data_IF_937845013994
#
_entry.id   IF_937845013994
#
_cell.length_a   1.000
_cell.length_b   1.000
_cell.length_c   1.000
_cell.angle_alpha   90.00
_cell.angle_beta   90.00
_cell.angle_gamma   90.00
#
_symmetry.space_group_name_H-M   'P 1'
#
loop_
_entity.id
_entity.type
_entity.pdbx_description
1 polymer ?
#
# COMPACT_ATOMS: atom_id res chain seq x y z
N UNK A 1 -24.15 -2.74 -0.03
CA UNK A 1 -23.10 -2.73 -1.27
C UNK A 1 -24.08 -1.67 -2.37
N UNK A 2 -23.61 -0.20 -2.25
CA UNK A 2 -24.15 0.29 -3.35
C UNK A 2 -23.89 0.11 -4.91
N UNK A 3 -24.71 0.31 -5.67
CA UNK A 3 -24.53 -0.07 -7.48
C UNK A 3 -23.56 1.45 -7.39
N UNK A 4 -22.94 1.46 -8.74
CA UNK A 4 -22.60 2.64 -9.54
C UNK A 4 -23.31 3.81 -9.05
N UNK A 5 -24.80 3.42 -9.80
CA UNK A 5 -25.55 4.21 -10.19
C UNK A 5 -26.19 4.94 -9.08
N UNK A 6 -26.40 4.33 -7.96
CA UNK A 6 -26.78 4.78 -6.41
C UNK A 6 -25.92 5.38 -6.53
N UNK A 7 -24.35 4.97 -5.98
CA UNK A 7 -23.55 6.12 -5.81
C UNK A 7 -23.06 7.22 -6.55
N UNK A 8 -22.97 7.02 -7.78
CA UNK A 8 -23.44 8.35 -8.41
C UNK A 8 -24.72 9.14 -8.32
N UNK A 9 -26.07 8.70 -8.09
CA UNK A 9 -26.55 9.89 -7.48
C UNK A 9 -26.41 10.48 -6.08
N UNK A 10 -26.16 9.17 -4.94
CA UNK A 10 -25.38 10.10 -4.18
C UNK A 10 -24.50 11.18 -3.98
N UNK A 11 -23.35 11.14 -4.92
CA UNK A 11 -22.61 11.93 -5.02
C UNK A 11 -22.69 13.13 -5.89
N UNK A 12 -24.02 13.00 -7.04
CA UNK A 12 -24.72 14.27 -7.16
C UNK A 12 -25.71 15.33 -6.36
N UNK A 13 -26.46 14.62 -5.77
CA UNK A 13 -27.21 15.04 -4.26
C UNK A 13 -26.28 15.78 -3.96
N UNK A 14 -25.40 15.32 -3.21
CA UNK A 14 -24.47 15.63 -1.85
C UNK A 14 -23.24 17.07 -2.86
N UNK A 15 -23.36 16.92 -4.10
CA UNK A 15 -22.45 18.42 -4.71
C UNK A 15 -23.49 19.57 -4.87
N UNK A 16 -24.87 19.38 -4.66
CA UNK A 16 -25.91 20.28 -4.62
C UNK A 16 -26.01 20.54 -3.09
N UNK A 17 -26.54 19.67 -2.40
CA UNK A 17 -26.63 19.90 -1.10
C UNK A 17 -25.16 20.96 -0.32
N UNK A 18 -24.40 20.07 -0.43
CA UNK A 18 -23.08 20.43 0.38
C UNK A 18 -22.67 21.92 -0.21
N UNK A 19 -22.64 21.81 -1.42
CA UNK A 19 -22.54 22.91 -2.44
C UNK A 19 -23.12 24.21 -1.94
N UNK A 20 -24.29 24.34 -2.08
CA UNK A 20 -25.05 25.27 -1.16
C UNK A 20 -25.03 25.67 0.07
N UNK A 21 -24.95 24.87 0.97
CA UNK A 21 -24.60 25.02 2.37
C UNK A 21 -23.04 25.71 2.67
N UNK A 22 -22.30 25.44 1.87
CA UNK A 22 -20.50 25.93 1.70
C UNK A 22 -20.49 27.45 1.11
N UNK A 23 -21.16 26.96 -0.57
CA UNK A 23 -20.71 28.07 -1.01
C UNK A 23 -21.72 29.03 -2.22
N UNK A 24 -23.56 28.58 -1.22
CA UNK A 24 -24.58 29.14 -1.70
C UNK A 24 -25.07 28.64 -3.19
N UNK A 25 -24.17 27.99 -3.90
CA UNK A 25 -24.32 27.20 -4.84
C UNK A 25 -23.57 26.08 -5.18
N UNK A 26 -24.39 25.37 -6.06
CA UNK A 26 -24.04 23.52 -5.98
C UNK A 26 -22.75 23.86 -6.75
N UNK A 27 -21.74 22.46 -6.39
CA UNK A 27 -20.48 22.09 -7.05
C UNK A 27 -20.79 22.00 -8.52
N UNK A 28 -21.93 21.52 -8.91
CA UNK A 28 -22.18 21.43 -10.34
C UNK A 28 -22.46 22.55 -11.38
N UNK A 29 -22.86 23.97 -10.76
CA UNK A 29 -23.31 24.57 -11.34
C UNK A 29 -21.77 25.63 -11.28
N UNK A 30 -21.28 25.22 -10.41
CA UNK A 30 -19.19 25.75 -10.38
C UNK A 30 -18.25 24.82 -11.21
N UNK A 31 -19.75 24.01 -12.52
CA UNK A 31 -18.40 23.10 -13.29
C UNK A 31 -17.83 21.79 -12.49
N UNK A 32 -18.50 21.71 -11.63
CA UNK A 32 -17.76 20.27 -10.67
C UNK A 32 -18.45 18.98 -11.83
N UNK A 33 -17.93 17.95 -11.58
CA UNK A 33 -18.09 16.91 -12.40
C UNK A 33 -17.65 15.25 -11.40
N UNK A 34 -18.63 14.34 -11.21
CA UNK A 34 -18.09 13.17 -10.51
C UNK A 34 -18.28 12.32 -11.82
N UNK A 35 -17.35 10.75 -11.62
CA UNK A 35 -17.24 9.98 -12.22
C UNK A 35 -16.50 8.57 -11.24
N UNK A 36 -16.42 7.79 -11.97
CA UNK A 36 -15.43 6.59 -11.51
C UNK A 36 -14.26 6.43 -12.23
N UNK A 37 -13.49 6.06 -11.28
CA UNK A 37 -11.96 5.68 -12.03
C UNK A 37 -11.78 3.88 -11.83
N UNK A 38 -10.24 3.28 -12.24
CA UNK A 38 -10.17 2.12 -12.41
C UNK A 38 -9.07 1.50 -11.07
N UNK A 39 -9.01 2.23 -10.41
CA UNK A 39 -7.97 2.59 -9.04
C UNK A 39 -8.65 1.25 -8.04
N UNK A 40 -7.30 0.47 -7.71
CA UNK A 40 -7.46 -0.93 -6.51
C UNK A 40 -7.21 -0.53 -5.40
N UNK A 41 -6.89 0.46 -4.96
CA UNK A 41 -6.10 0.52 -3.74
C UNK A 41 -6.29 2.54 -3.62
N UNK A 42 -7.13 3.00 -3.92
CA UNK A 42 -7.47 4.29 -3.79
C UNK A 42 -8.68 4.67 -3.75
N UNK A 43 -9.39 4.59 -2.97
CA UNK A 43 -10.98 5.00 -2.70
C UNK A 43 -11.52 6.48 -3.58
N UNK A 44 -11.45 7.41 -3.63
CA UNK A 44 -11.35 8.47 -4.03
C UNK A 44 -10.25 10.04 -4.39
N UNK A 45 -10.70 10.12 -5.27
CA UNK A 45 -9.67 11.69 -5.33
C UNK A 45 -10.69 12.47 -6.03
N UNK A 46 -10.29 14.01 -5.44
CA UNK A 46 -10.75 15.24 -6.07
C UNK A 46 -9.43 16.01 -6.74
N UNK A 47 -9.77 15.93 -7.85
CA UNK A 47 -8.61 16.98 -8.61
C UNK A 47 -8.89 17.77 -9.39
N UNK A 48 -8.62 19.11 -8.34
CA UNK A 48 -9.25 20.22 -8.12
C UNK A 48 -9.03 20.93 -9.73
N UNK A 49 -7.80 21.00 -10.21
CA UNK A 49 -7.68 21.83 -11.65
C UNK A 49 -8.63 21.14 -12.62
N UNK A 50 -8.82 19.96 -12.66
CA UNK A 50 -10.14 19.60 -13.87
C UNK A 50 -11.75 19.68 -13.14
N UNK A 51 -12.11 20.22 -11.81
CA UNK A 51 -13.04 20.00 -11.35
C UNK A 51 -13.69 19.02 -11.36
N UNK A 52 -13.14 17.72 -11.13
CA UNK A 52 -13.45 16.30 -10.82
C UNK A 52 -13.13 15.72 -9.74
N UNK A 53 -14.11 14.82 -9.11
CA UNK A 53 -14.13 13.94 -8.15
C UNK A 53 -14.48 12.56 -8.70
N UNK A 54 -13.85 11.37 -9.11
CA UNK A 54 -13.88 10.36 -8.63
C UNK A 54 -13.43 9.27 -8.08
N UNK A 55 -14.33 7.97 -7.82
CA UNK A 55 -14.04 7.00 -7.30
C UNK A 55 -14.02 5.83 -7.61
N UNK A 56 -12.75 5.18 -6.74
CA UNK A 56 -12.40 3.35 -7.96
C UNK A 56 -14.00 3.07 -7.78
N UNK A 57 -14.18 2.48 -9.07
CA UNK A 57 -15.52 1.73 -9.61
C UNK A 57 -15.33 0.36 -8.70
N UNK A 58 -14.56 -0.03 -8.71
CA UNK A 58 -13.91 -1.58 -7.82
C UNK A 58 -14.34 -1.41 -6.37
N UNK A 59 -13.43 -0.35 -6.02
CA UNK A 59 -14.23 -0.17 -4.12
C UNK A 59 -15.54 0.13 -3.89
N UNK A 60 -16.05 1.13 -4.68
CA UNK A 60 -17.23 1.51 -4.66
C UNK A 60 -18.33 -0.22 -4.70
N UNK A 61 -18.52 -1.06 -5.34
CA UNK A 61 -19.28 -1.86 -5.04
C UNK A 61 -18.47 -2.93 -4.53
N UNK A 62 -17.29 -3.03 -3.22
CA UNK A 62 -17.17 -3.54 -2.42
C UNK A 62 -16.89 -3.56 -1.10
N UNK A 63 -16.96 -2.17 -0.80
CA UNK A 63 -16.94 -1.26 0.31
C UNK A 63 -18.45 -0.94 0.81
N UNK A 64 -18.95 -1.17 1.98
CA UNK A 64 -20.08 -0.89 2.96
C UNK A 64 -20.93 0.54 2.54
N UNK A 65 -22.11 0.53 2.25
CA UNK A 65 -22.57 2.12 1.85
C UNK A 65 -22.33 3.13 2.89
N UNK A 66 -21.44 3.16 3.80
CA UNK A 66 -21.61 3.88 4.91
C UNK A 66 -19.85 4.20 4.71
N UNK A 67 -19.03 3.39 4.22
CA UNK A 67 -17.71 3.69 3.43
C UNK A 67 -17.28 4.69 2.58
N UNK A 68 -18.53 4.30 1.38
CA UNK A 68 -18.57 4.59 0.12
C UNK A 68 -18.85 6.07 0.09
N UNK A 69 -20.25 6.47 1.19
CA UNK A 69 -20.66 7.41 1.50
C UNK A 69 -19.38 8.67 1.97
N UNK A 70 -18.72 8.32 2.77
CA UNK A 70 -17.73 8.80 3.82
C UNK A 70 -16.86 9.49 3.03
N UNK A 71 -16.31 8.58 2.05
CA UNK A 71 -15.27 8.84 0.83
C UNK A 71 -16.22 9.72 -0.01
N UNK A 72 -17.34 9.68 -0.33
CA UNK A 72 -17.63 10.67 -1.23
C UNK A 72 -17.87 12.24 -0.81
N UNK A 73 -18.13 11.93 0.61
CA UNK A 73 -17.78 13.67 1.55
C UNK A 73 -16.56 13.94 1.67
N UNK A 74 -15.73 13.12 1.98
CA UNK A 74 -14.18 13.41 1.95
C UNK A 74 -13.79 14.36 1.15
N UNK A 75 -14.03 13.59 -0.58
CA UNK A 75 -13.41 14.19 -1.67
C UNK A 75 -14.22 15.50 -2.09
N UNK A 76 -15.66 15.58 -1.48
CA UNK A 76 -16.41 16.84 -1.91
C UNK A 76 -15.59 18.08 -1.26
N UNK A 77 -15.55 17.45 0.26
CA UNK A 77 -15.11 18.70 0.95
C UNK A 77 -13.49 19.12 0.79
N UNK A 78 -12.75 18.29 -0.23
CA UNK A 78 -11.67 18.70 -0.72
C UNK A 78 -12.30 19.57 -2.23
N UNK A 79 -12.88 19.43 -2.87
CA UNK A 79 -13.72 20.58 -3.83
C UNK A 79 -13.99 21.81 -3.32
N UNK A 80 -14.49 21.46 -1.89
CA UNK A 80 -15.33 23.10 -1.45
C UNK A 80 -14.43 23.94 -0.71
N UNK A 81 -13.22 23.24 -0.51
CA UNK A 81 -12.36 23.82 -0.06
C UNK A 81 -11.36 24.59 -0.77
N UNK A 82 -11.02 23.87 -1.55
CA UNK A 82 -10.59 24.38 -3.13
C UNK A 82 -11.07 25.78 -3.62
N UNK A 83 -12.50 25.39 -3.65
CA UNK A 83 -13.11 26.51 -4.05
C UNK A 83 -13.56 28.03 -3.29
N UNK A 84 -13.12 27.69 -1.78
CA UNK A 84 -12.61 28.57 -0.51
C UNK A 84 -11.49 29.08 -0.74
N UNK A 85 -10.40 28.52 -0.67
CA UNK A 85 -9.24 28.68 -0.63
C UNK A 85 -8.19 28.90 -1.74
N UNK A 86 -8.60 28.51 -3.06
CA UNK A 86 -7.64 28.13 -4.33
C UNK A 86 -6.62 27.20 -3.97
N UNK A 87 -6.87 26.09 -2.66
CA UNK A 87 -6.12 25.24 -2.30
C UNK A 87 -6.58 24.05 -1.69
N UNK A 88 -6.19 23.20 -1.45
CA UNK A 88 -7.24 21.83 -0.28
C UNK A 88 -5.96 21.08 0.00
N UNK A 89 -5.80 20.55 1.53
CA UNK A 89 -5.01 19.49 1.93
C UNK A 89 -5.66 19.02 3.23
N UNK A 90 -5.31 18.10 3.88
CA UNK A 90 -5.59 17.98 5.09
C UNK A 90 -5.43 18.60 6.70
N UNK A 91 -4.89 19.84 6.36
CA UNK A 91 -4.97 20.82 7.35
C UNK A 91 -6.08 21.10 8.17
N UNK A 92 -6.39 21.81 9.14
CA UNK A 92 -7.44 22.10 10.13
C UNK A 92 -8.45 22.82 9.65
N UNK A 93 -8.69 23.51 8.58
CA UNK A 93 -9.51 24.47 7.93
C UNK A 93 -10.04 23.53 7.22
N UNK A 94 -9.83 21.86 5.89
CA UNK A 94 -10.20 20.87 5.54
C UNK A 94 -10.89 20.14 6.65
N UNK A 95 -10.27 19.42 7.93
CA UNK A 95 -10.98 18.88 8.90
C UNK A 95 -11.96 19.50 9.39
N UNK A 96 -12.21 20.59 9.63
CA UNK A 96 -13.51 21.34 10.13
C UNK A 96 -14.31 21.44 9.05
N UNK A 97 -14.11 21.48 7.81
CA UNK A 97 -14.96 21.57 6.60
C UNK A 97 -15.64 20.09 6.48
N UNK A 98 -14.28 18.84 6.40
CA UNK A 98 -14.66 17.93 6.34
C UNK A 98 -16.00 16.96 7.43
N UNK A 99 -15.61 17.67 8.71
CA UNK A 99 -16.30 17.78 9.46
C UNK A 99 -17.84 18.02 9.08
N UNK A 100 -18.16 19.32 9.00
CA UNK A 100 -18.91 20.26 8.40
C UNK A 100 -20.06 19.36 7.58
N UNK A 101 -19.25 18.94 6.13
CA UNK A 101 -19.85 17.86 5.35
C UNK A 101 -20.26 16.35 5.54
N UNK A 102 -20.16 16.30 7.02
CA UNK A 102 -20.49 14.89 7.76
C UNK A 102 -19.23 13.47 7.15
N UNK A 103 -18.38 14.07 6.73
CA UNK A 103 -17.28 13.03 6.73
C UNK A 103 -15.83 13.09 7.67
N UNK A 104 -15.35 11.62 7.81
CA UNK A 104 -14.22 11.11 9.28
C UNK A 104 -13.11 12.52 8.85
N UNK A 105 -12.64 12.83 9.58
CA UNK A 105 -11.27 14.40 9.21
C UNK A 105 -10.23 13.15 8.94
N UNK A 106 -10.13 12.49 8.88
CA UNK A 106 -8.67 11.39 8.60
C UNK A 106 -8.55 11.36 7.32
N UNK A 107 -7.05 11.69 6.91
CA UNK A 107 -6.02 11.31 5.71
C UNK A 107 -6.51 10.15 4.81
N UNK A 108 -6.11 8.77 5.77
CA UNK A 108 -6.30 7.83 5.28
C UNK A 108 -7.57 6.64 5.95
N UNK A 109 -8.02 6.19 5.10
CA UNK A 109 -8.96 4.76 5.06
C UNK A 109 -8.02 3.76 6.19
N UNK A 110 -8.56 3.97 7.36
CA UNK A 110 -8.06 2.86 8.64
C UNK A 110 -8.39 1.14 8.42
N UNK A 111 -9.66 1.31 7.50
CA UNK A 111 -10.21 -0.37 7.48
C UNK A 111 -9.28 -1.10 6.32
N UNK A 112 -9.38 -2.31 6.23
CA UNK A 112 -8.95 -2.99 5.27
C UNK A 112 -9.96 -2.74 3.98
N UNK A 113 -9.10 -2.93 3.25
CA UNK A 113 -9.22 -3.08 1.59
C UNK A 113 -9.60 -4.87 1.60
N UNK A 114 -10.83 -4.50 0.72
CA UNK A 114 -11.41 -6.38 0.18
C UNK A 114 -10.04 -6.80 -0.84
N UNK A 115 -9.87 -8.08 -0.07
CA UNK A 115 -9.29 -8.61 -1.46
C UNK A 115 -9.32 -8.40 -2.49
N UNK A 116 -9.08 -8.42 -3.24
CA UNK A 116 -9.18 -8.59 -4.73
C UNK A 116 -8.63 -9.65 -5.70
N UNK A 117 -9.92 -10.65 -5.81
CA UNK A 117 -9.49 -12.19 -6.61
C UNK A 117 -8.74 -11.72 -8.15
N UNK A 118 -9.09 -10.71 -8.58
CA UNK A 118 -8.66 -10.03 -9.44
C UNK A 118 -7.08 -9.80 -9.52
N UNK A 119 -6.45 -9.55 -8.15
CA UNK A 119 -5.14 -9.44 -8.38
C UNK A 119 -4.17 -10.41 -8.94
N UNK A 120 -3.53 -10.23 -10.27
CA UNK A 120 -2.33 -11.62 -10.64
C UNK A 120 -1.89 -12.01 -9.87
N UNK A 121 -1.06 -11.43 -8.24
CA UNK A 121 -0.50 -11.84 -7.88
C UNK A 121 -0.59 -12.21 -6.34
N UNK A 122 -0.78 -12.34 -5.21
CA UNK A 122 -0.69 -12.86 -4.15
C UNK A 122 0.47 -12.92 -3.21
N UNK A 123 0.43 -12.70 -2.39
CA UNK A 123 1.19 -12.29 -1.23
C UNK A 123 0.87 -12.75 0.07
N UNK A 124 1.81 -13.90 0.98
CA UNK A 124 1.01 -14.63 2.07
C UNK A 124 2.52 -13.82 2.92
N UNK A 125 2.76 -13.76 4.31
CA UNK A 125 2.98 -13.89 5.11
C UNK A 125 3.66 -15.52 5.53
N UNK A 126 4.80 -15.99 6.03
CA UNK A 126 4.62 -16.88 6.28
C UNK A 126 4.75 -16.98 8.12
N UNK A 127 4.29 -16.45 8.77
CA UNK A 127 4.10 -15.93 10.38
C UNK A 127 3.21 -14.76 10.80
N UNK A 128 2.05 -14.78 10.10
CA UNK A 128 0.61 -14.26 10.57
C UNK A 128 -0.31 -14.65 9.20
N UNK A 129 -0.28 -15.47 8.33
CA UNK A 129 -0.95 -15.76 7.34
C UNK A 129 -1.36 -14.90 6.65
N UNK A 130 -1.04 -13.38 6.94
CA UNK A 130 -1.73 -12.32 6.27
C UNK A 130 -1.34 -12.38 4.15
N UNK A 131 -2.99 -12.56 3.84
CA UNK A 131 -2.77 -11.82 2.40
C UNK A 131 -2.50 -10.83 1.96
N UNK A 132 -2.04 -10.39 0.48
CA UNK A 132 -2.08 -9.14 -0.23
C UNK A 132 -2.26 -9.63 -1.25
N UNK A 133 -3.33 -9.07 -2.36
CA UNK A 133 -3.08 -9.05 -3.52
C UNK A 133 -2.44 -7.94 -4.43
N UNK A 134 -1.39 -8.05 -5.34
CA UNK A 134 -0.83 -7.34 -6.41
C UNK A 134 -1.31 -7.24 -7.99
N UNK A 135 -1.14 -6.52 -8.39
CA UNK A 135 -1.42 -6.02 -9.53
C UNK A 135 -0.06 -6.32 -10.67
N UNK A 136 1.22 -5.96 -10.20
CA UNK A 136 2.34 -6.34 -10.87
C UNK A 136 3.12 -7.07 -10.58
N UNK A 137 3.76 -7.95 -11.27
CA UNK A 137 5.32 -8.86 -10.39
C UNK A 137 6.23 -8.00 -9.80
N UNK A 138 6.17 -8.08 -8.17
CA UNK A 138 7.23 -7.35 -7.61
C UNK A 138 8.49 -7.95 -8.23
N UNK A 139 9.16 -6.64 -8.11
CA UNK A 139 10.49 -6.41 -8.77
C UNK A 139 11.36 -6.88 -7.64
N UNK A 140 11.32 -6.73 -6.28
CA UNK A 140 12.03 -7.31 -4.76
C UNK A 140 10.95 -7.65 -4.02
N UNK A 141 11.73 -8.66 -3.26
CA UNK A 141 11.22 -9.29 -2.20
C UNK A 141 10.37 -8.73 -1.25
N UNK A 142 9.26 -8.58 -0.55
CA UNK A 142 8.34 -8.01 0.19
C UNK A 142 8.37 -8.79 1.31
N UNK A 143 8.06 -7.74 2.17
CA UNK A 143 8.11 -8.18 4.08
C UNK A 143 6.92 -7.45 4.65
N UNK A 144 6.17 -8.72 5.28
CA UNK A 144 5.07 -8.29 6.51
C UNK A 144 5.44 -6.88 7.30
N UNK A 145 4.54 -5.86 6.89
CA UNK A 145 4.27 -5.10 7.78
C UNK A 145 4.72 -5.55 9.65
N UNK A 146 3.77 -6.09 9.76
CA UNK A 146 3.34 -6.41 11.08
C UNK A 146 4.86 -7.12 11.69
N UNK A 147 4.95 -8.33 10.94
CA UNK A 147 5.87 -9.03 10.83
C UNK A 147 7.28 -8.90 11.30
N UNK A 148 8.05 -7.99 10.27
CA UNK A 148 9.56 -7.75 10.40
C UNK A 148 9.31 -6.82 11.42
N UNK A 149 8.91 -5.76 11.42
CA UNK A 149 9.47 -5.34 12.89
C UNK A 149 9.49 -6.22 14.53
N UNK A 150 8.69 -7.41 14.39
CA UNK A 150 8.52 -8.23 15.31
C UNK A 150 9.95 -9.25 15.47
N UNK A 151 10.74 -8.88 14.13
CA UNK A 151 11.91 -10.23 14.32
C UNK A 151 11.29 -11.23 13.94
N UNK A 152 10.38 -11.68 13.34
CA UNK A 152 9.07 -12.71 13.04
C UNK A 152 9.90 -13.13 11.34
N UNK A 153 9.80 -14.07 10.75
CA UNK A 153 9.46 -14.73 9.37
C UNK A 153 8.90 -13.79 8.43
N UNK A 154 9.00 -12.61 7.78
CA UNK A 154 8.29 -11.78 7.70
C UNK A 154 8.25 -11.77 5.56
N UNK A 155 9.57 -12.39 4.97
CA UNK A 155 9.46 -12.43 3.57
C UNK A 155 8.34 -13.31 3.14
N UNK A 156 7.49 -12.38 2.37
CA UNK A 156 6.04 -12.49 1.71
C UNK A 156 6.24 -13.83 0.63
N UNK A 157 5.83 -14.89 0.70
CA UNK A 157 5.68 -16.01 -0.29
C UNK A 157 4.54 -15.32 -1.45
N UNK A 158 4.91 -15.36 -2.74
CA UNK A 158 4.37 -14.53 -3.97
C UNK A 158 4.48 -15.34 -4.98
N UNK A 159 2.90 -15.62 -5.48
CA UNK A 159 2.80 -16.89 -6.57
C UNK A 159 1.67 -15.77 -7.46
N UNK A 160 1.76 -16.06 -8.84
CA UNK A 160 1.06 -15.98 -9.59
C UNK A 160 -0.10 -16.97 -10.12
N UNK A 161 -1.28 -16.11 -9.02
CA UNK A 161 -2.70 -16.66 -9.33
C UNK A 161 -2.81 -17.97 -10.21
N UNK A 162 -3.17 -17.29 -11.43
CA UNK A 162 -3.33 -18.02 -12.86
C UNK A 162 -2.47 -19.18 -13.37
N UNK A 163 -1.04 -18.72 -12.90
CA UNK A 163 -0.03 -19.61 -13.23
C UNK A 163 0.33 -21.05 -12.16
N UNK A 164 -0.09 -20.68 -11.25
CA UNK A 164 1.20 -20.92 -9.74
C UNK A 164 2.03 -20.83 -9.97
N UNK A 165 3.00 -19.69 -10.39
CA UNK A 165 4.06 -19.57 -10.31
C UNK A 165 4.50 -18.69 -9.57
N UNK A 166 6.07 -19.56 -8.21
CA UNK A 166 5.94 -18.89 -7.25
C UNK A 166 7.34 -17.47 -7.65
N UNK A 167 6.60 -16.70 -7.22
CA UNK A 167 7.68 -15.07 -8.03
C UNK A 167 8.48 -14.92 -7.09
N UNK A 168 8.08 -15.17 -5.45
CA UNK A 168 9.03 -15.34 -4.28
C UNK A 168 8.20 -16.60 -3.54
N UNK A 169 9.67 -16.97 -2.72
CA UNK A 169 10.83 -16.84 -3.16
C UNK A 169 10.83 -17.49 -4.19
N UNK A 170 12.09 -17.25 -5.25
CA UNK A 170 12.40 -17.64 -6.16
C UNK A 170 13.41 -19.03 -6.26
N UNK A 171 12.84 -20.40 -6.56
CA UNK A 171 13.53 -21.75 -5.88
C UNK A 171 12.64 -22.43 -5.38
N UNK A 172 13.03 -23.48 -5.57
CA UNK A 172 12.25 -25.07 -4.57
C UNK A 172 11.59 -25.04 -3.42
N UNK A 173 12.54 -24.52 -2.66
CA UNK A 173 12.05 -24.80 -0.98
C UNK A 173 12.39 -22.82 -0.01
N UNK A 174 11.56 -22.38 0.23
CA UNK A 174 11.82 -21.53 1.37
C UNK A 174 12.40 -21.95 2.64
N UNK A 175 12.88 -20.59 2.77
CA UNK A 175 14.00 -21.19 3.98
C UNK A 175 13.32 -20.52 4.84
N UNK A 176 13.48 -20.91 6.20
CA UNK A 176 12.65 -20.11 7.70
C UNK A 176 12.38 -18.74 8.12
N UNK A 177 13.32 -17.93 7.43
CA UNK A 177 12.46 -16.67 7.11
C UNK A 177 12.35 -15.98 5.92
N UNK A 178 11.46 -16.79 4.97
CA UNK A 178 10.81 -16.59 4.24
C UNK A 178 11.53 -15.71 2.82
N UNK A 179 12.91 -15.44 2.76
CA UNK A 179 13.47 -15.25 1.74
C UNK A 179 13.92 -16.23 0.65
N UNK A 180 14.30 -16.24 -0.29
CA UNK A 180 14.72 -16.81 -0.85
C UNK A 180 15.78 -17.97 -0.34
N UNK A 181 16.01 -19.31 -1.16
CA UNK A 181 16.83 -20.30 -0.44
C UNK A 181 18.07 -19.34 0.24
N UNK A 182 17.93 -19.47 1.75
CA UNK A 182 19.07 -18.14 2.04
C UNK A 182 20.09 -18.75 1.82
N UNK A 183 20.68 -18.03 0.96
CA UNK A 183 22.18 -18.40 0.93
C UNK A 183 23.02 -18.43 2.45
N UNK A 184 23.91 -19.91 2.84
CA UNK A 184 24.43 -19.48 3.63
C UNK A 184 26.13 -19.28 3.57
N UNK A 185 26.32 -18.71 4.51
CA UNK A 185 27.92 -18.29 3.93
C UNK A 185 29.00 -18.68 5.32
N UNK A 186 29.57 -19.51 5.01
CA UNK A 186 30.33 -20.04 6.16
C UNK A 186 31.88 -19.35 5.93
N UNK A 187 32.29 -18.55 7.14
CA UNK A 187 33.67 -17.95 7.68
C UNK A 187 34.90 -18.93 7.39
N UNK A 188 35.94 -19.07 6.56
CA UNK A 188 36.49 -20.01 6.46
C UNK A 188 37.66 -20.03 7.99
N UNK A 189 37.82 -18.97 8.56
CA UNK A 189 38.26 -19.08 9.83
C UNK A 189 37.71 -19.41 11.05
N UNK A 190 36.62 -18.86 11.08
CA UNK A 190 35.58 -19.08 12.50
C UNK A 190 34.73 -20.35 12.31
N UNK A 191 34.70 -20.62 11.29
CA UNK A 191 33.67 -21.69 11.20
C UNK A 191 32.40 -20.96 10.99
N UNK A 192 32.02 -19.93 11.42
CA UNK A 192 30.50 -18.80 11.53
C UNK A 192 29.59 -19.40 10.12
N UNK A 193 28.39 -19.49 10.26
CA UNK A 193 27.75 -19.54 9.16
C UNK A 193 26.53 -18.65 9.40
N UNK A 194 26.73 -17.70 8.45
CA UNK A 194 25.84 -16.69 8.10
C UNK A 194 24.49 -16.93 7.34
N UNK A 195 23.13 -16.88 7.67
CA UNK A 195 22.27 -16.96 6.54
C UNK A 195 21.92 -15.93 5.91
N UNK A 196 21.75 -15.70 4.48
CA UNK A 196 21.36 -14.52 4.02
C UNK A 196 20.20 -14.92 2.89
N UNK A 197 19.48 -13.86 2.66
CA UNK A 197 18.32 -13.99 1.97
C UNK A 197 18.61 -13.62 -0.02
N UNK A 198 19.40 -13.11 -0.09
CA UNK A 198 20.48 -13.64 -1.50
C UNK A 198 22.07 -13.31 -1.03
N UNK A 199 22.77 -13.81 -1.81
CA UNK A 199 24.13 -13.54 -2.51
C UNK A 199 24.93 -12.36 -2.51
N UNK A 200 25.53 -11.42 -1.99
CA UNK A 200 25.77 -10.22 -2.06
C UNK A 200 26.37 -10.00 -3.49
N UNK A 201 26.15 -9.10 -3.98
CA UNK A 201 26.83 -8.37 -5.25
C UNK A 201 27.91 -8.03 -4.64
N UNK A 202 28.51 -7.77 -3.50
CA UNK A 202 29.65 -7.43 -3.50
C UNK A 202 30.30 -8.73 -2.19
N UNK A 203 31.82 -8.63 -2.28
CA UNK A 203 32.23 -9.59 -1.62
C UNK A 203 31.87 -8.57 0.13
N UNK A 204 31.86 -9.96 0.94
CA UNK A 204 31.82 -10.04 2.05
C UNK A 204 32.47 -10.58 3.09
N UNK A 205 32.59 -10.07 3.96
CA UNK A 205 33.91 -10.69 4.93
C UNK A 205 32.96 -11.14 7.00
N UNK A 206 33.22 -11.98 7.30
CA UNK A 206 33.18 -12.22 8.44
C UNK A 206 33.74 -10.95 9.30
N UNK A 207 32.51 -10.39 10.08
CA UNK A 207 32.67 -8.85 10.83
C UNK A 207 33.71 -9.27 12.62
N UNK A 208 32.78 -10.42 13.05
CA UNK A 208 34.06 -10.71 14.42
C UNK A 208 35.35 -10.95 13.77
N UNK A 209 35.63 -11.84 12.99
CA UNK A 209 37.27 -12.40 12.69
C UNK A 209 38.04 -10.88 12.21
N UNK A 210 37.41 -10.04 11.02
CA UNK A 210 38.00 -8.72 10.62
C UNK A 210 38.39 -7.66 11.54
N UNK A 211 37.20 -7.70 12.91
CA UNK A 211 37.32 -6.94 14.12
C UNK A 211 38.46 -7.36 14.72
N UNK A 212 38.46 -8.63 15.74
CA UNK A 212 39.42 -9.43 16.08
C UNK A 212 40.96 -9.26 15.47
N UNK A 213 41.38 -9.24 13.98
CA UNK A 213 42.51 -9.59 13.34
C UNK A 213 42.65 -8.59 11.86
N UNK A 214 41.74 -7.90 11.65
CA UNK A 214 42.13 -7.01 10.55
C UNK A 214 41.80 -5.57 10.98
N UNK A 215 41.64 -4.72 12.91
CA UNK A 215 41.05 -4.18 13.07
C UNK A 215 39.88 -3.18 12.52
N UNK A 216 38.84 -3.95 12.28
CA UNK A 216 37.15 -3.88 11.44
C UNK A 216 37.46 -3.52 10.04
N UNK A 217 38.38 -3.47 9.81
CA UNK A 217 38.52 -3.55 8.21
C UNK A 217 38.50 -5.25 7.43
N UNK A 218 38.12 -4.65 6.57
CA UNK A 218 37.83 -6.44 5.46
C UNK A 218 38.93 -6.42 5.25
N UNK A 219 38.61 -8.23 5.09
CA UNK A 219 40.07 -8.82 5.00
C UNK A 219 39.37 -10.23 4.32
N UNK A 220 40.63 -10.50 2.99
CA UNK A 220 39.74 -11.35 2.09
C UNK A 220 39.87 -12.65 2.48
N UNK A 221 41.20 -13.05 4.07
CA UNK A 221 41.15 -14.26 4.38
C UNK A 221 39.94 -14.34 5.32
N UNK A 222 38.58 -14.02 5.78
CA UNK A 222 37.81 -13.77 6.53
C UNK A 222 36.95 -13.34 5.36
N UNK A 223 37.09 -13.35 3.88
CA UNK A 223 35.81 -13.57 3.18
C UNK A 223 35.00 -14.69 3.62
N UNK A 224 33.36 -14.49 3.32
CA UNK A 224 32.14 -15.08 3.45
C UNK A 224 32.17 -16.05 2.03
N UNK A 225 32.31 -17.43 2.31
CA UNK A 225 31.68 -18.57 1.40
C UNK A 225 30.43 -18.45 1.15
N UNK A 226 29.89 -18.42 0.10
CA UNK A 226 28.42 -18.76 0.26
C UNK A 226 28.04 -20.45 -0.75
N UNK A 227 27.38 -21.08 0.02
CA UNK A 227 26.94 -22.02 -0.57
C UNK A 227 25.24 -22.07 -0.95
#
# INVERSE_FOLDING_TARGET
MPTLDETRALALRLFDELGRDVLGESLRQRGWTFGFDRARKRLGVCRVRDKRVTLSSHLARTLPEAEVEDTVRHEIAHALDAERRGRTNHDRTWKALARRCGAKPERCYSGDLPDDPAAPYVATCPSCDATLGRYREPATPLRCRACAPAGRPAYLRVVHRASGRVVWPGGAEPGDYGGTAGVEATCPRCGATYRRTRRPKKATACAPCCRRHARGRYDDRFRLRYR
#
